data_IF_868352617824
#
_entry.id   IF_868352617824
#
_cell.length_a   1.000
_cell.length_b   1.000
_cell.length_c   1.000
_cell.angle_alpha   90.00
_cell.angle_beta   90.00
_cell.angle_gamma   90.00
#
_symmetry.space_group_name_H-M   'P 1'
#
loop_
_entity.id
_entity.type
_entity.pdbx_description
1 polymer ?
#
# COMPACT_ATOMS: atom_id res chain seq x y z
N UNK A 1 -13.57 -16.86 9.23
CA UNK A 1 -12.45 -17.33 9.89
C UNK A 1 -11.83 -15.41 10.05
N UNK A 2 -11.08 -15.66 11.23
CA UNK A 2 -10.70 -14.10 11.63
C UNK A 2 -9.06 -14.23 11.31
N UNK A 3 -8.75 -13.18 10.04
CA UNK A 3 -7.21 -13.05 9.81
C UNK A 3 -6.95 -11.56 10.56
N UNK A 4 -5.92 -12.27 11.67
CA UNK A 4 -5.54 -11.20 12.45
C UNK A 4 -4.17 -10.50 12.23
N UNK A 5 -3.27 -9.82 12.12
CA UNK A 5 -1.74 -9.28 11.85
C UNK A 5 -0.76 -9.86 13.32
N UNK A 6 0.25 -10.27 12.04
CA UNK A 6 1.31 -10.66 13.41
C UNK A 6 2.23 -9.29 13.13
N UNK A 7 3.14 -9.75 14.42
CA UNK A 7 4.62 -8.70 14.50
C UNK A 7 4.70 -8.33 13.61
N UNK A 8 4.95 -9.17 12.10
CA UNK A 8 5.79 -8.54 11.05
C UNK A 8 4.77 -8.03 10.04
N UNK A 9 3.39 -8.05 9.89
CA UNK A 9 2.15 -7.79 9.54
C UNK A 9 2.49 -6.18 10.05
N UNK A 10 2.34 -5.96 11.12
CA UNK A 10 2.32 -4.98 11.99
C UNK A 10 3.47 -3.97 11.78
N UNK A 11 4.53 -4.65 12.20
CA UNK A 11 5.89 -3.89 11.39
C UNK A 11 6.41 -3.22 9.85
N UNK A 12 6.06 -3.98 9.45
CA UNK A 12 5.95 -3.19 7.94
C UNK A 12 4.64 -2.13 7.82
N UNK A 13 3.27 -2.52 8.20
CA UNK A 13 2.18 -1.22 8.01
C UNK A 13 3.27 -0.12 8.56
N UNK A 14 3.55 -0.17 10.25
CA UNK A 14 4.41 0.59 10.97
C UNK A 14 5.33 1.37 9.93
N UNK A 15 6.22 0.83 9.48
CA UNK A 15 7.48 1.31 8.39
C UNK A 15 6.85 2.51 7.23
N UNK A 16 6.25 1.47 6.54
CA UNK A 16 4.95 2.31 5.11
C UNK A 16 4.01 3.30 6.25
N UNK A 17 3.38 3.25 7.71
CA UNK A 17 2.91 4.27 7.77
C UNK A 17 3.43 5.70 8.05
N UNK A 18 4.62 5.44 8.64
CA UNK A 18 5.97 6.42 9.25
C UNK A 18 6.46 7.19 7.72
N UNK A 19 6.61 6.56 6.86
CA UNK A 19 7.34 6.75 5.42
C UNK A 19 6.18 7.93 5.05
N UNK A 20 4.94 7.40 4.97
CA UNK A 20 3.96 8.08 4.14
C UNK A 20 3.18 9.23 5.20
N UNK A 21 2.97 9.26 6.52
CA UNK A 21 2.77 10.44 7.80
C UNK A 21 3.35 11.84 7.36
N UNK A 22 4.67 11.52 6.67
CA UNK A 22 5.86 12.89 6.42
C UNK A 22 5.42 13.68 5.14
N UNK A 23 4.61 12.79 4.48
CA UNK A 23 4.49 13.88 2.98
C UNK A 23 3.59 14.40 2.64
N UNK A 24 3.22 15.14 1.91
CA UNK A 24 2.02 16.53 1.16
C UNK A 24 0.85 15.12 0.73
N UNK A 25 0.21 15.16 1.20
CA UNK A 25 -1.64 14.83 1.16
C UNK A 25 -1.83 13.53 2.19
N UNK A 26 -1.03 13.60 3.62
CA UNK A 26 -0.49 12.51 4.51
C UNK A 26 -2.19 12.36 5.72
N UNK A 27 -2.88 13.92 5.40
CA UNK A 27 -4.44 13.74 5.89
C UNK A 27 -5.41 12.56 6.16
N UNK A 28 -5.13 11.88 4.72
CA UNK A 28 -6.32 10.78 4.06
C UNK A 28 -5.43 9.52 4.02
N UNK A 29 -4.01 9.52 4.29
CA UNK A 29 -3.69 8.08 4.63
C UNK A 29 -4.51 6.66 5.58
N UNK A 30 -3.74 5.38 5.04
CA UNK A 30 -4.36 4.07 6.10
C UNK A 30 -3.60 4.68 6.85
N UNK A 31 -4.63 4.03 7.65
CA UNK A 31 -4.12 3.68 9.29
C UNK A 31 -2.82 2.83 9.31
N UNK A 32 -2.00 2.35 10.17
CA UNK A 32 -1.43 1.34 10.73
C UNK A 32 -1.86 0.48 10.98
N UNK A 33 -3.22 0.42 12.00
CA UNK A 33 -4.21 -0.25 11.71
C UNK A 33 -4.71 -1.38 10.75
N UNK A 34 -4.84 -0.42 9.58
CA UNK A 34 -5.61 -0.77 8.09
C UNK A 34 -4.85 -1.15 7.58
N UNK A 35 -3.40 -1.33 7.31
CA UNK A 35 -2.37 -1.10 6.73
C UNK A 35 -1.99 -3.02 7.34
N UNK A 36 -1.83 -2.94 8.56
CA UNK A 36 -1.35 -4.08 9.40
C UNK A 36 -2.64 -5.35 8.79
N UNK A 37 -3.92 -5.13 8.79
CA UNK A 37 -4.73 -6.03 8.05
C UNK A 37 -4.98 -6.45 7.03
N UNK A 38 -4.33 -5.72 6.00
CA UNK A 38 -4.29 -5.70 4.62
C UNK A 38 -2.88 -6.51 4.37
N UNK A 39 -2.21 -6.50 5.25
CA UNK A 39 -0.60 -7.10 4.94
C UNK A 39 -0.91 -8.49 5.69
N UNK A 40 -1.81 -9.00 6.53
CA UNK A 40 -2.34 -10.04 7.24
C UNK A 40 -2.87 -10.66 6.23
N UNK A 41 -3.95 -9.98 5.38
CA UNK A 41 -4.80 -10.72 4.38
C UNK A 41 -3.79 -10.87 2.97
N UNK A 42 -2.81 -10.34 2.71
CA UNK A 42 -1.86 -10.37 1.77
C UNK A 42 -1.00 -11.65 1.82
N UNK A 43 -0.61 -11.88 2.88
CA UNK A 43 0.10 -12.74 3.46
C UNK A 43 -0.56 -14.15 3.74
N UNK A 44 -1.96 -14.11 3.96
CA UNK A 44 -2.48 -15.34 3.87
C UNK A 44 -2.98 -15.54 2.66
N UNK A 45 -3.41 -14.83 1.62
CA UNK A 45 -4.12 -15.00 0.29
C UNK A 45 -3.48 -15.11 -0.65
N UNK A 46 -2.14 -14.01 -0.97
CA UNK A 46 -1.22 -14.38 -1.60
C UNK A 46 -1.71 -13.99 -3.15
N UNK A 47 -2.72 -12.74 -3.00
CA UNK A 47 -3.50 -12.39 -4.39
C UNK A 47 -1.97 -12.20 -5.53
N UNK A 48 -2.28 -13.32 -6.51
CA UNK A 48 -1.25 -12.03 -7.68
C UNK A 48 -1.44 -11.13 -8.59
N UNK A 49 -2.86 -10.58 -8.47
CA UNK A 49 -3.15 -9.70 -9.12
C UNK A 49 -3.97 -8.51 -7.82
N UNK A 50 -4.15 -7.28 -7.66
CA UNK A 50 -4.73 -6.41 -7.12
C UNK A 50 -5.38 -5.32 -7.91
N UNK A 51 -6.34 -5.08 -8.04
CA UNK A 51 -7.01 -3.68 -8.44
C UNK A 51 -7.85 -2.88 -6.85
N UNK A 52 -6.85 -1.62 -6.99
CA UNK A 52 -6.71 -0.41 -6.12
C UNK A 52 -7.85 0.40 -6.30
N UNK A 53 -9.03 1.17 -5.83
CA UNK A 53 -9.67 2.00 -6.25
C UNK A 53 -9.39 2.98 -5.10
N UNK A 54 -8.81 4.55 -5.55
CA UNK A 54 -8.89 5.09 -5.16
C UNK A 54 -7.29 5.04 -3.73
N UNK A 55 -6.18 5.33 -4.82
CA UNK A 55 -4.89 5.32 -4.71
C UNK A 55 -4.29 6.47 -3.41
N UNK A 56 -4.81 7.74 -3.32
CA UNK A 56 -4.70 8.72 -3.22
C UNK A 56 -2.53 8.78 -3.00
N UNK A 57 -2.25 9.09 -2.23
CA UNK A 57 -0.94 9.56 -2.68
C UNK A 57 0.06 8.35 -2.42
N UNK A 58 -0.47 6.97 -2.69
CA UNK A 58 0.41 5.73 -2.45
C UNK A 58 0.60 4.61 -1.50
N UNK A 59 -0.42 5.07 0.02
CA UNK A 59 0.34 4.52 0.88
C UNK A 59 -0.12 2.73 1.12
N UNK A 60 -1.81 2.58 0.38
CA UNK A 60 -2.23 1.32 0.28
C UNK A 60 -0.47 0.42 -1.14
N UNK A 61 -1.26 1.67 -2.18
CA UNK A 61 -0.24 1.06 -3.21
C UNK A 61 0.72 0.75 -2.74
N UNK A 62 1.78 1.39 -1.98
CA UNK A 62 3.04 1.03 -1.56
C UNK A 62 3.54 0.04 -0.96
N UNK A 63 2.32 -0.56 0.20
CA UNK A 63 1.91 -2.05 0.57
C UNK A 63 2.05 -3.45 0.00
N UNK A 64 0.97 -2.58 -1.26
CA UNK A 64 0.89 -3.99 -2.11
C UNK A 64 1.81 -4.17 -2.61
N UNK A 65 3.04 -3.29 -3.22
CA UNK A 65 4.13 -3.78 -3.64
C UNK A 65 5.09 -3.83 -3.05
N UNK A 66 5.48 -3.18 -1.72
CA UNK A 66 6.74 -3.78 -0.89
C UNK A 66 6.47 -5.12 -0.15
N UNK A 67 4.89 -5.45 -0.34
CA UNK A 67 4.90 -6.85 0.73
C UNK A 67 5.30 -8.13 0.10
N UNK A 68 6.01 -8.58 0.91
CA UNK A 68 7.00 -9.82 0.84
C UNK A 68 6.03 -11.27 0.25
N UNK A 69 4.85 -11.68 0.16
CA UNK A 69 3.68 -12.34 -0.95
C UNK A 69 3.95 -11.91 -2.32
N UNK A 70 4.80 -11.01 -2.74
CA UNK A 70 5.13 -10.45 -4.48
C UNK A 70 3.72 -10.41 -4.77
N UNK A 71 3.09 -9.50 -4.78
CA UNK A 71 1.94 -9.08 -5.38
C UNK A 71 2.38 -9.14 -6.93
N UNK A 72 2.13 -9.64 -7.96
CA UNK A 72 2.42 -9.47 -9.50
C UNK A 72 2.30 -8.51 -9.89
N UNK A 73 0.88 -7.71 -9.85
CA UNK A 73 0.42 -6.55 -10.52
C UNK A 73 -0.52 -6.35 -9.92
N UNK A 74 -0.78 -4.71 -9.84
CA UNK A 74 -1.10 -3.82 -9.30
C UNK A 74 -1.52 -2.93 -10.24
N UNK A 75 -3.18 -2.88 -10.28
CA UNK A 75 -3.96 -1.67 -11.45
C UNK A 75 -4.93 -0.97 -10.02
N UNK A 76 -4.08 0.53 -9.90
CA UNK A 76 -4.90 1.67 -9.08
C UNK A 76 -5.25 2.57 -10.20
N UNK A 77 -6.50 2.97 -9.62
CA UNK A 77 -7.35 4.39 -10.01
C UNK A 77 -6.90 5.46 -8.83
N UNK A 78 -7.09 6.49 -9.47
CA UNK A 78 -6.86 7.90 -9.07
C UNK A 78 -7.52 9.04 -9.60
N UNK A 79 -8.05 10.28 -9.62
CA UNK A 79 -8.58 11.33 -10.15
C UNK A 79 -8.44 12.04 -9.56
N UNK A 80 -7.91 12.66 -8.34
CA UNK A 80 -7.34 13.64 -8.09
C UNK A 80 -6.14 13.90 -8.47
N UNK A 81 -5.96 15.14 -9.17
CA UNK A 81 -4.41 15.78 -9.96
C UNK A 81 -3.10 15.66 -8.92
N UNK A 82 -3.29 16.20 -7.93
CA UNK A 82 -2.47 16.05 -7.02
C UNK A 82 -2.02 14.46 -6.42
N UNK A 83 -3.08 14.22 -6.17
CA UNK A 83 -2.93 12.23 -5.41
C UNK A 83 -2.22 11.51 -6.65
N UNK A 84 -2.25 12.26 -7.74
CA UNK A 84 -1.55 11.47 -9.10
C UNK A 84 0.14 11.79 -8.93
N UNK A 85 0.54 13.38 -8.86
CA UNK A 85 1.61 13.48 -8.85
C UNK A 85 2.27 13.28 -7.60
N UNK A 86 1.55 12.76 -6.32
CA UNK A 86 2.23 12.43 -5.22
C UNK A 86 2.59 11.06 -5.30
N UNK A 87 1.62 10.19 -5.99
CA UNK A 87 1.65 8.55 -6.33
C UNK A 87 2.76 8.39 -6.96
N UNK A 88 3.34 8.95 -8.19
CA UNK A 88 4.06 8.72 -9.37
C UNK A 88 5.55 9.17 -8.41
N UNK A 89 5.58 10.90 -7.43
CA UNK A 89 6.95 10.72 -6.68
C UNK A 89 6.98 9.58 -5.24
N UNK A 90 6.14 9.10 -5.10
CA UNK A 90 6.36 8.55 -3.66
C UNK A 90 6.40 7.04 -3.82
N UNK A 91 6.07 6.24 -4.81
CA UNK A 91 6.62 4.81 -5.22
C UNK A 91 8.18 4.61 -5.49
N UNK A 92 8.69 3.52 -5.31
CA UNK A 92 9.62 3.41 -6.25
C UNK A 92 9.66 3.16 -7.97
N UNK A 93 10.84 3.89 -8.39
CA UNK A 93 10.30 3.96 -10.10
C UNK A 93 10.81 2.41 -10.13
N UNK A 94 11.28 1.48 -9.73
CA UNK A 94 11.67 -0.17 -9.64
C UNK A 94 10.22 -0.92 -9.56
N UNK A 95 9.23 -0.21 -9.30
CA UNK A 95 7.85 -0.61 -8.72
C UNK A 95 6.86 -0.59 -10.10
N UNK A 96 7.32 0.19 -11.09
CA UNK A 96 6.59 0.93 -12.25
C UNK A 96 5.91 -0.79 -13.29
N UNK A 97 7.07 -1.93 -13.51
CA UNK A 97 6.66 -2.85 -13.87
C UNK A 97 5.61 -3.50 -13.30
N UNK A 98 5.07 -2.95 -12.46
CA UNK A 98 4.21 -4.51 -11.42
C UNK A 98 2.91 -3.43 -11.37
N UNK A 99 3.17 -2.04 -11.32
CA UNK A 99 1.97 -1.15 -11.08
C UNK A 99 0.91 -0.67 -12.57
#
# INVERSE_FOLDING_TARGET
MDILPTVEDETLALEIYRKFRRRPGAERIASAFALAHLAAILRQRRPRSVLEIGAGIGTVTALLLEHPSGVDRVVATENHPFCLEQLERNLDPGSRGRL
#
